data_IF_139957338044
#
_entry.id   IF_139957338044
#
_cell.length_a   1.000
_cell.length_b   1.000
_cell.length_c   1.000
_cell.angle_alpha   90.00
_cell.angle_beta   90.00
_cell.angle_gamma   90.00
#
_symmetry.space_group_name_H-M   'P 1'
#
loop_
_entity.id
_entity.type
_entity.pdbx_description
1 polymer ?
#
# COMPACT_ATOMS: atom_id res chain seq x y z
N UNK A 1 8.64 -9.44 5.59
CA UNK A 1 9.97 -9.73 4.35
C UNK A 1 10.64 -9.02 4.01
N UNK A 2 12.32 -9.48 4.67
CA UNK A 2 13.19 -9.03 4.20
C UNK A 2 13.45 -9.24 2.84
N UNK A 3 13.76 -8.18 1.96
CA UNK A 3 14.31 -8.62 0.36
C UNK A 3 15.44 -8.79 -0.09
N UNK A 4 15.69 -10.17 0.50
CA UNK A 4 17.30 -10.30 0.47
C UNK A 4 18.50 -9.87 -0.96
N UNK A 5 17.10 -10.44 -2.05
CA UNK A 5 17.64 -9.89 -3.32
C UNK A 5 18.23 -8.39 -3.87
N UNK A 6 16.97 -7.30 -3.40
CA UNK A 6 17.50 -6.36 -3.53
C UNK A 6 18.59 -5.83 -2.63
N UNK A 7 18.61 -6.14 -1.13
CA UNK A 7 19.93 -6.35 -0.02
C UNK A 7 21.28 -6.70 -0.88
N UNK A 8 21.68 -7.60 -1.75
CA UNK A 8 22.70 -7.94 -2.44
C UNK A 8 22.83 -7.23 -3.40
N UNK A 9 21.76 -6.75 -4.57
CA UNK A 9 22.02 -5.74 -5.53
C UNK A 9 22.51 -4.16 -5.05
N UNK A 10 21.47 -4.28 -3.83
CA UNK A 10 22.79 -2.59 -3.06
C UNK A 10 23.89 -2.86 -2.64
N UNK A 11 24.09 -3.89 -2.03
CA UNK A 11 25.70 -3.97 -1.96
C UNK A 11 26.80 -4.04 -3.01
N UNK A 12 26.21 -5.00 -4.61
CA UNK A 12 27.04 -4.95 -5.64
C UNK A 12 27.22 -3.65 -6.23
N UNK A 13 26.02 -2.41 -5.93
CA UNK A 13 25.96 -1.17 -6.42
C UNK A 13 27.02 -0.41 -5.66
N UNK A 14 26.75 -0.40 -4.86
CA UNK A 14 27.82 0.30 -3.78
C UNK A 14 29.12 0.14 -4.23
N UNK A 15 29.46 -1.47 -3.88
CA UNK A 15 30.96 -1.81 -4.12
C UNK A 15 31.47 -1.19 -5.32
N UNK A 16 30.41 -1.59 -6.82
CA UNK A 16 30.77 -0.99 -7.95
C UNK A 16 31.32 0.82 -7.50
N UNK A 17 30.17 1.33 -7.35
CA UNK A 17 30.16 2.69 -7.04
C UNK A 17 31.64 2.86 -6.40
N UNK A 18 31.87 2.32 -5.02
CA UNK A 18 33.06 2.73 -4.13
C UNK A 18 34.36 2.60 -5.34
N UNK A 19 34.47 1.40 -6.07
CA UNK A 19 35.58 1.08 -7.25
C UNK A 19 35.60 2.19 -8.47
N UNK A 20 34.92 2.72 -8.44
CA UNK A 20 34.47 3.82 -10.11
C UNK A 20 35.52 5.05 -9.62
N UNK A 21 34.59 5.31 -7.48
CA UNK A 21 34.96 6.84 -7.57
C UNK A 21 36.73 6.86 -6.98
N UNK A 22 36.67 5.60 -6.43
CA UNK A 22 38.23 5.31 -5.96
C UNK A 22 39.18 5.38 -7.07
N UNK A 23 39.49 4.55 -8.54
CA UNK A 23 39.38 4.60 -9.44
C UNK A 23 39.46 6.14 -9.98
N UNK A 24 38.32 6.65 -9.95
CA UNK A 24 38.32 8.11 -10.77
C UNK A 24 39.18 9.22 -9.94
N UNK A 25 38.89 9.20 -8.65
CA UNK A 25 40.12 10.08 -7.58
C UNK A 25 40.99 9.89 -7.85
N UNK A 26 41.89 8.90 -7.34
CA UNK A 26 43.09 8.34 -7.97
C UNK A 26 44.39 8.59 -9.36
N UNK A 27 42.97 9.18 -10.32
CA UNK A 27 43.67 9.86 -12.03
C UNK A 27 44.10 10.82 -11.60
N UNK A 28 43.47 12.14 -10.50
CA UNK A 28 42.84 13.21 -10.87
C UNK A 28 43.38 14.12 -11.39
N UNK A 29 42.89 14.39 -12.02
CA UNK A 29 42.79 15.99 -12.45
C UNK A 29 42.14 16.96 -11.36
N UNK A 30 42.46 18.47 -11.75
CA UNK A 30 42.02 19.36 -10.97
C UNK A 30 40.28 19.44 -10.06
N UNK A 31 40.87 19.79 -8.68
CA UNK A 31 39.71 19.67 -7.63
C UNK A 31 38.80 19.87 -7.72
N UNK A 32 37.83 20.55 -8.33
CA UNK A 32 36.80 21.09 -9.25
C UNK A 32 36.15 20.19 -9.82
N UNK A 33 36.67 18.79 -10.84
CA UNK A 33 35.98 17.78 -10.93
C UNK A 33 35.79 16.88 -10.23
N UNK A 34 36.60 16.95 -9.27
CA UNK A 34 36.55 15.53 -8.52
C UNK A 34 35.30 15.82 -7.12
N UNK A 35 35.33 17.08 -6.70
CA UNK A 35 33.58 17.49 -6.10
C UNK A 35 32.63 17.06 -7.14
N UNK A 36 32.32 17.67 -8.04
CA UNK A 36 31.69 17.50 -9.14
C UNK A 36 30.85 16.06 -9.20
N UNK A 37 32.20 15.31 -9.73
CA UNK A 37 31.77 13.69 -9.98
C UNK A 37 31.01 12.69 -8.85
N UNK A 38 31.43 13.06 -7.55
CA UNK A 38 31.61 12.58 -6.16
C UNK A 38 30.00 13.46 -5.80
N UNK A 39 29.64 14.34 -6.09
CA UNK A 39 28.33 14.84 -5.54
C UNK A 39 27.05 14.11 -6.60
N UNK A 40 27.47 14.11 -8.18
CA UNK A 40 26.70 14.15 -9.40
C UNK A 40 26.17 12.10 -9.02
N UNK A 41 27.57 11.81 -9.08
CA UNK A 41 27.28 10.11 -8.98
C UNK A 41 26.72 9.36 -7.35
N UNK A 42 27.06 10.42 -6.09
CA UNK A 42 26.44 10.35 -4.96
C UNK A 42 25.24 9.96 -4.68
N UNK A 43 24.77 11.14 -5.49
CA UNK A 43 23.18 11.25 -5.84
C UNK A 43 22.77 10.50 -6.48
N UNK A 44 23.25 9.86 -7.37
CA UNK A 44 22.56 8.89 -8.14
C UNK A 44 22.88 7.77 -7.40
N UNK A 45 23.61 7.20 -6.74
CA UNK A 45 23.43 6.23 -5.69
C UNK A 45 22.57 5.97 -4.82
N UNK A 46 22.50 7.27 -4.21
CA UNK A 46 21.34 7.52 -2.80
C UNK A 46 19.87 7.40 -3.78
N UNK A 47 19.79 7.44 -4.82
CA UNK A 47 18.23 7.66 -5.42
C UNK A 47 18.04 5.78 -5.95
N UNK A 48 19.43 5.28 -6.41
CA UNK A 48 19.20 3.86 -6.62
C UNK A 48 18.76 3.08 -5.31
N UNK A 49 19.60 3.07 -4.06
CA UNK A 49 19.44 2.52 -2.94
C UNK A 49 18.27 2.27 -2.42
N UNK A 50 17.62 3.88 -2.80
CA UNK A 50 16.22 4.48 -2.18
C UNK A 50 15.11 3.44 -2.72
N UNK A 51 15.13 3.26 -3.86
CA UNK A 51 14.40 2.95 -4.87
C UNK A 51 14.34 1.17 -4.40
N UNK A 52 16.04 0.50 -4.69
CA UNK A 52 15.67 -0.77 -4.43
C UNK A 52 15.58 -1.04 -2.98
N UNK A 53 15.74 -0.77 -1.91
CA UNK A 53 15.47 -0.88 -0.59
C UNK A 53 14.23 -0.59 0.46
N UNK A 54 13.90 0.78 0.01
CA UNK A 54 12.89 1.34 0.28
C UNK A 54 11.60 0.87 -0.34
N UNK A 55 11.33 1.40 -1.55
CA UNK A 55 10.33 1.52 -2.28
C UNK A 55 9.70 0.13 -2.11
N UNK A 56 10.40 -1.07 -2.23
CA UNK A 56 9.59 -2.24 -1.72
C UNK A 56 9.04 -2.30 -0.43
N UNK A 57 9.41 -1.99 0.59
CA UNK A 57 9.15 -1.99 1.74
C UNK A 57 7.51 -0.81 1.98
N UNK A 58 7.89 0.54 1.45
CA UNK A 58 7.47 1.54 1.18
C UNK A 58 5.47 0.87 0.55
N UNK A 59 5.79 0.12 -0.94
CA UNK A 59 4.69 -0.93 -1.26
C UNK A 59 4.11 -1.32 -0.28
N UNK A 60 4.85 -2.35 0.36
CA UNK A 60 3.90 -3.70 1.38
C UNK A 60 3.46 -2.91 2.22
N UNK A 61 3.84 -1.79 3.15
CA UNK A 61 2.99 -0.98 4.25
C UNK A 61 1.86 -0.12 3.63
N UNK A 62 1.57 0.10 2.40
CA UNK A 62 0.88 1.15 1.83
C UNK A 62 0.06 0.91 0.73
N UNK A 63 -0.03 -0.44 0.36
CA UNK A 63 -0.42 -1.28 -0.45
C UNK A 63 -1.62 -1.91 0.25
N UNK A 64 -3.16 -1.81 -0.29
CA UNK A 64 -4.17 -2.25 -0.22
C UNK A 64 -3.85 -4.05 -0.67
N UNK A 65 -3.46 -4.05 -1.29
CA UNK A 65 -3.04 -5.56 -2.14
C UNK A 65 -3.81 -6.72 -1.09
N UNK A 66 -2.57 -6.90 0.46
CA UNK A 66 -2.93 -7.38 1.11
C UNK A 66 -4.31 -7.55 1.71
N UNK A 67 -4.95 -6.58 2.45
CA UNK A 67 -6.23 -6.43 2.72
C UNK A 67 -7.09 -6.68 1.90
N UNK A 68 -7.16 -6.49 0.07
CA UNK A 68 -8.02 -7.14 -0.62
C UNK A 68 -8.04 -8.77 -0.83
N UNK A 69 -7.23 -9.05 -1.03
CA UNK A 69 -6.97 -10.70 -0.78
C UNK A 69 -7.38 -11.61 -0.07
N UNK A 70 -7.46 -10.92 1.29
CA UNK A 70 -7.92 -11.65 2.58
C UNK A 70 -9.30 -11.15 2.37
N UNK A 71 -9.97 -10.09 2.10
CA UNK A 71 -11.35 -9.32 1.67
C UNK A 71 -12.18 -10.35 0.77
N UNK A 72 -11.82 -10.72 -0.30
CA UNK A 72 -11.72 -11.86 -1.57
C UNK A 72 -12.49 -12.70 -0.64
N UNK A 73 -11.56 -13.71 0.54
CA UNK A 73 -11.91 -14.68 0.72
C UNK A 73 -12.94 -15.16 1.58
N UNK A 74 -13.38 -13.82 2.22
CA UNK A 74 -14.51 -13.92 3.22
C UNK A 74 -15.75 -13.61 2.70
N UNK A 75 -15.94 -12.81 1.32
CA UNK A 75 -17.18 -12.60 0.63
C UNK A 75 -17.64 -14.15 0.16
N UNK A 76 -19.07 -14.06 0.16
CA UNK A 76 -19.74 -14.82 -1.24
C UNK A 76 -19.43 -13.98 -2.64
N UNK A 77 -18.87 -15.08 -3.14
CA UNK A 77 -19.17 -14.50 -4.94
C UNK A 77 -20.20 -13.89 -5.37
N UNK A 78 -21.29 -14.04 -4.76
CA UNK A 78 -22.72 -13.31 -5.59
C UNK A 78 -23.33 -12.12 -4.34
N UNK A 79 -23.32 -11.09 -5.10
CA UNK A 79 -23.75 -9.85 -4.27
C UNK A 79 -22.82 -8.35 -4.54
N UNK A 80 -23.25 -7.21 -4.38
CA UNK A 80 -22.92 -6.55 -4.38
C UNK A 80 -22.54 -5.51 -2.62
N UNK A 81 -21.50 -4.99 -2.99
CA UNK A 81 -20.98 -4.31 -1.95
C UNK A 81 -20.89 -3.22 -1.56
N UNK A 82 -21.79 -2.30 -0.76
CA UNK A 82 -22.16 -1.14 -0.81
C UNK A 82 -20.98 -0.60 0.44
N UNK A 83 -20.12 0.98 -0.46
CA UNK A 83 -18.77 1.35 -0.30
C UNK A 83 -18.99 3.03 -0.40
N UNK A 84 -20.28 3.61 0.01
CA UNK A 84 -20.80 4.48 0.25
C UNK A 84 -19.96 5.55 1.41
N UNK A 85 -19.50 4.59 2.18
CA UNK A 85 -18.64 5.36 3.31
C UNK A 85 -17.22 5.31 3.12
N UNK A 86 -16.42 4.92 2.00
CA UNK A 86 -15.28 4.55 1.66
C UNK A 86 -14.60 5.67 0.58
N UNK A 87 -13.43 6.26 1.24
CA UNK A 87 -13.09 7.53 -0.15
C UNK A 87 -13.00 7.01 -1.38
N UNK A 88 -12.69 8.06 -2.95
CA UNK A 88 -12.23 7.83 -3.94
C UNK A 88 -10.98 6.63 -3.98
N UNK A 89 -10.27 6.72 -3.61
CA UNK A 89 -8.77 6.33 -3.71
C UNK A 89 -8.76 4.85 -2.80
N UNK A 90 -9.66 4.65 -2.20
CA UNK A 90 -9.76 3.28 -1.28
C UNK A 90 -10.61 2.49 -2.70
N UNK A 91 -11.71 3.09 -2.69
CA UNK A 91 -12.80 2.61 -3.34
C UNK A 91 -11.93 2.02 -4.91
N UNK A 92 -11.05 2.77 -5.63
CA UNK A 92 -10.61 2.60 -6.54
C UNK A 92 -9.05 1.62 -6.94
N UNK A 93 -8.61 1.47 -5.11
CA UNK A 93 -7.56 0.63 -4.85
C UNK A 93 -8.06 -0.63 -4.85
N UNK A 94 -9.32 -0.66 -4.40
CA UNK A 94 -10.24 -2.26 -4.09
C UNK A 94 -10.52 -2.79 -5.43
N UNK A 95 -11.45 -1.81 -6.04
CA UNK A 95 -12.06 -2.07 -7.79
C UNK A 95 -10.77 -3.14 -8.50
N UNK A 96 -9.61 -2.15 -8.53
CA UNK A 96 -8.47 -2.80 -8.99
C UNK A 96 -7.82 -4.27 -8.71
N UNK A 97 -8.18 -4.07 -7.43
CA UNK A 97 -7.12 -5.54 -6.72
C UNK A 97 -8.48 -6.95 -6.71
N UNK A 98 -9.36 -6.53 -6.73
CA UNK A 98 -11.08 -7.39 -6.02
C UNK A 98 -11.50 -7.94 -6.86
N UNK A 99 -11.85 -7.01 -8.42
CA UNK A 99 -12.86 -6.88 -9.11
C UNK A 99 -14.09 -7.81 -8.84
N UNK A 100 -14.82 -7.31 -7.56
CA UNK A 100 -15.77 -7.13 -6.54
C UNK A 100 -16.84 -6.34 -7.26
N UNK A 101 -17.97 -6.33 -6.79
CA UNK A 101 -19.04 -5.56 -7.14
C UNK A 101 -19.57 -4.62 -6.33
N UNK A 102 -18.53 -3.43 -6.05
CA UNK A 102 -18.21 -2.32 -5.60
C UNK A 102 -19.36 -1.60 -6.14
N UNK A 103 -20.42 -1.28 -4.70
CA UNK A 103 -21.55 -0.10 -5.69
C UNK A 103 -21.82 1.27 -4.01
N UNK A 104 -21.93 2.31 -4.55
CA UNK A 104 -22.74 3.14 -3.70
C UNK A 104 -24.07 2.82 -3.75
N UNK A 105 -24.65 2.23 -2.95
CA UNK A 105 -25.92 1.37 -3.11
C UNK A 105 -26.42 0.81 -2.29
N UNK A 106 -27.11 1.57 -1.03
CA UNK A 106 -27.76 1.00 0.33
C UNK A 106 -28.50 -0.39 0.20
N UNK A 107 -28.90 -0.83 -1.05
CA UNK A 107 -29.85 -2.57 -1.25
C UNK A 107 -28.37 -2.97 -1.11
N UNK A 108 -27.36 -2.78 -1.17
CA UNK A 108 -26.36 -4.28 -1.25
C UNK A 108 -26.40 -4.81 -0.14
N UNK A 109 -26.22 -6.50 0.48
CA UNK A 109 -26.37 -7.11 1.01
C UNK A 109 -24.93 -7.28 2.50
N UNK A 110 -24.03 -6.47 1.84
CA UNK A 110 -23.05 -5.98 2.26
C UNK A 110 -22.63 -4.60 2.45
N UNK A 111 -21.66 -4.51 3.64
CA UNK A 111 -21.18 -2.84 3.93
C UNK A 111 -19.57 -2.64 4.09
N UNK A 112 -18.79 -2.58 3.31
CA UNK A 112 -17.83 -2.00 3.60
C UNK A 112 -17.00 -0.48 3.95
N UNK A 113 -16.89 -0.15 5.51
CA UNK A 113 -16.52 0.82 5.82
C UNK A 113 -14.92 0.91 6.60
N UNK A 114 -14.62 1.87 7.23
CA UNK A 114 -13.50 2.13 7.94
C UNK A 114 -13.42 2.72 9.38
N UNK A 115 -14.88 2.72 9.45
CA UNK A 115 -15.24 3.18 11.61
C UNK A 115 -16.57 2.75 11.80
N UNK A 116 -16.14 2.46 12.93
CA UNK A 116 -17.71 1.74 13.55
C UNK A 116 -18.69 2.74 13.75
N UNK A 117 -18.48 3.58 14.07
CA UNK A 117 -19.15 5.23 14.06
C UNK A 117 -20.01 5.54 12.46
N UNK A 118 -19.52 4.90 11.89
CA UNK A 118 -20.10 5.35 9.96
C UNK A 118 -21.03 3.80 10.28
N UNK A 119 -20.48 2.62 10.68
CA UNK A 119 -21.46 1.89 10.59
C UNK A 119 -22.45 2.02 11.47
N UNK A 120 -22.52 2.64 12.70
CA UNK A 120 -23.25 2.67 13.37
C UNK A 120 -24.33 4.02 12.98
N UNK A 121 -24.06 4.68 12.27
CA UNK A 121 -24.65 5.70 11.66
C UNK A 121 -25.50 5.19 10.40
N UNK A 122 -25.08 4.62 9.15
CA UNK A 122 -25.37 3.77 8.66
C UNK A 122 -26.58 2.86 8.74
N UNK A 123 -26.33 2.41 9.93
CA UNK A 123 -27.69 1.10 10.66
C UNK A 123 -28.81 2.01 10.97
N UNK A 124 -28.54 3.30 11.39
CA UNK A 124 -29.46 4.31 12.08
C UNK A 124 -30.64 4.94 11.08
N UNK A 125 -29.27 4.89 9.65
CA UNK A 125 -29.91 5.61 8.60
C UNK A 125 -31.16 5.13 7.62
N UNK A 126 -30.75 3.86 7.37
CA UNK A 126 -31.06 2.75 6.79
C UNK A 126 -32.25 1.94 7.37
N UNK A 127 -32.34 2.11 8.59
CA UNK A 127 -33.19 1.07 9.38
C UNK A 127 -32.55 -0.56 9.37
N UNK A 128 -31.23 -0.88 9.78
CA UNK A 128 -30.51 -1.77 8.92
C UNK A 128 -29.88 -2.47 10.29
N UNK A 129 -29.81 -4.01 10.35
CA UNK A 129 -28.93 -4.39 11.39
C UNK A 129 -27.88 -4.96 10.84
N UNK A 130 -26.86 -4.93 11.62
CA UNK A 130 -25.21 -4.90 10.66
C UNK A 130 -24.69 -5.81 11.66
N UNK A 131 -24.34 -6.80 11.22
CA UNK A 131 -23.28 -8.25 12.15
C UNK A 131 -22.26 -8.01 11.78
N UNK A 132 -21.36 -7.76 12.16
CA UNK A 132 -19.62 -7.53 11.95
C UNK A 132 -19.09 -9.43 11.33
N UNK A 133 -18.78 -9.04 10.21
CA UNK A 133 -18.16 -10.44 9.45
C UNK A 133 -16.76 -10.22 9.40
N UNK A 134 -16.04 -9.19 9.00
CA UNK A 134 -14.46 -9.29 8.67
C UNK A 134 -13.89 -8.08 9.57
N UNK A 135 -12.98 -7.82 10.30
CA UNK A 135 -11.71 -6.48 10.31
C UNK A 135 -10.30 -6.74 9.91
N UNK A 136 -9.95 -5.86 9.25
CA UNK A 136 -8.22 -6.27 9.07
C UNK A 136 -7.97 -4.65 8.66
N UNK A 137 -6.77 -4.56 9.22
CA UNK A 137 -6.16 -3.31 8.66
C UNK A 137 -4.61 -3.34 7.74
N UNK A 138 -4.71 -2.14 6.89
CA UNK A 138 -3.14 -1.85 6.56
C UNK A 138 -2.02 -2.36 7.39
N UNK A 139 -0.76 -2.86 7.29
CA UNK A 139 0.42 -3.31 8.11
C UNK A 139 0.90 -1.71 8.32
N UNK A 140 0.91 -0.88 7.91
CA UNK A 140 1.14 0.75 8.62
C UNK A 140 0.51 1.25 9.24
N UNK A 141 -0.56 1.18 9.02
CA UNK A 141 -2.12 2.34 9.45
C UNK A 141 -2.71 1.45 10.53
N UNK A 142 -2.27 2.00 11.80
CA UNK A 142 -3.06 1.35 12.77
C UNK A 142 -4.19 2.27 13.26
N UNK A 143 -4.49 2.82 12.81
CA UNK A 143 -6.19 4.04 12.94
C UNK A 143 -6.88 3.26 11.36
N UNK A 144 -6.53 3.15 10.67
CA UNK A 144 -7.53 2.94 9.83
C UNK A 144 -8.20 1.09 9.73
N UNK A 145 -8.93 0.98 10.15
CA UNK A 145 -9.38 -0.50 9.89
C UNK A 145 -10.56 -0.54 9.05
N UNK A 146 -10.57 -1.65 8.42
CA UNK A 146 -11.55 -1.66 7.42
C UNK A 146 -12.49 -3.00 8.12
N UNK A 147 -13.62 -3.03 7.82
CA UNK A 147 -14.57 -3.47 8.44
C UNK A 147 -15.50 -4.09 7.02
N UNK A 148 -16.12 -5.38 7.50
CA UNK A 148 -17.51 -5.84 6.39
C UNK A 148 -18.14 -6.06 7.55
N UNK A 149 -19.44 -5.91 6.90
CA UNK A 149 -20.94 -6.04 7.68
C UNK A 149 -21.93 -6.62 6.90
N UNK A 150 -22.36 -7.71 7.31
CA UNK A 150 -23.44 -7.93 6.51
C UNK A 150 -24.45 -7.36 6.99
N UNK A 151 -25.72 -6.91 6.25
CA UNK A 151 -27.21 -6.00 6.21
C UNK A 151 -27.79 -7.09 6.23
N UNK A 152 -28.79 -6.79 7.32
CA UNK A 152 -30.13 -7.69 7.64
C UNK A 152 -31.00 -6.33 7.38
N UNK A 153 -31.69 -7.04 6.83
CA UNK A 153 -33.14 -6.22 6.61
C UNK A 153 -34.05 -6.46 7.89
N UNK A 154 -34.89 -5.40 8.66
CA UNK A 154 -35.34 -5.45 9.60
C UNK A 154 -37.06 -6.07 9.19
#
# INVERSE_FOLDING_TARGET
QFDYIGFVVALIITGVWLAIVRWRTSRAPKEIWRCLIISASGTTLMWVLLMTLWLPTINYAKTYRHVSARLVQVIPSEGCIDTSNLGYAQLASFDYFTKLNLRDDPSCPWLLTHSQSEASAYARLNNKKLTLLWEDRRPSDRDERLRLYEVIPE
#
